data_IF_447634184275
#
_entry.id   IF_447634184275
#
_cell.length_a   1.000
_cell.length_b   1.000
_cell.length_c   1.000
_cell.angle_alpha   90.00
_cell.angle_beta   90.00
_cell.angle_gamma   90.00
#
_symmetry.space_group_name_H-M   'P 1'
#
loop_
_entity.id
_entity.type
_entity.pdbx_description
1 polymer ?
#
# COMPACT_ATOMS: atom_id res chain seq x y z
N UNK A 1 -17.45 -4.80 7.36
CA UNK A 1 -16.46 -4.89 8.69
C UNK A 1 -16.54 -3.38 9.02
N UNK A 2 -17.36 -3.71 10.20
CA UNK A 2 -17.43 -1.86 10.83
C UNK A 2 -15.77 -2.05 11.87
N UNK A 3 -15.17 -0.64 11.64
CA UNK A 3 -14.23 -0.39 12.20
C UNK A 3 -14.15 0.46 13.66
N UNK A 4 -13.81 -0.35 14.76
CA UNK A 4 -13.82 0.23 15.70
C UNK A 4 -12.72 1.57 16.16
N UNK A 5 -13.07 2.14 16.97
CA UNK A 5 -11.94 3.23 17.69
C UNK A 5 -10.78 2.35 17.83
N UNK A 6 -10.85 1.63 18.72
CA UNK A 6 -9.77 0.31 19.16
C UNK A 6 -9.15 -0.17 17.66
N UNK A 7 -9.60 -0.64 16.47
CA UNK A 7 -9.50 -0.91 15.48
C UNK A 7 -8.61 0.28 14.66
N UNK A 8 -8.80 1.02 15.16
CA UNK A 8 -8.34 2.82 14.51
C UNK A 8 -6.59 2.79 15.20
N UNK A 9 -6.63 2.77 16.54
CA UNK A 9 -5.33 2.66 17.14
C UNK A 9 -4.48 1.48 16.94
N UNK A 10 -4.93 0.38 17.13
CA UNK A 10 -4.07 -1.19 15.86
C UNK A 10 -3.38 -0.85 14.98
N UNK A 11 -4.15 -0.35 13.64
CA UNK A 11 -4.05 0.07 12.23
C UNK A 11 -3.22 1.53 12.78
N UNK A 12 -3.03 2.60 13.29
CA UNK A 12 -1.92 3.47 12.83
C UNK A 12 -0.81 2.84 14.20
N UNK A 13 -0.85 2.27 15.00
CA UNK A 13 0.58 1.87 15.75
C UNK A 13 0.85 0.37 14.25
N UNK A 14 0.70 -0.12 13.51
CA UNK A 14 0.83 -1.29 12.82
C UNK A 14 1.33 -0.07 11.41
N UNK A 15 1.00 1.34 11.20
CA UNK A 15 1.30 2.20 10.18
C UNK A 15 2.48 2.80 10.46
N UNK A 16 2.70 2.70 11.64
CA UNK A 16 4.22 3.42 12.01
C UNK A 16 5.27 2.30 12.19
N UNK A 17 5.03 0.71 12.84
CA UNK A 17 5.99 0.08 12.69
C UNK A 17 4.86 -1.59 12.82
N UNK A 18 4.95 -1.89 11.97
CA UNK A 18 4.67 -2.99 11.80
C UNK A 18 5.69 -4.39 12.55
N UNK A 19 6.92 -4.20 13.03
CA UNK A 19 7.63 -5.25 12.65
C UNK A 19 7.54 -4.93 14.40
N UNK A 20 7.10 -4.70 15.46
CA UNK A 20 6.99 -4.53 16.81
C UNK A 20 6.18 -5.92 17.02
N UNK A 21 7.01 -6.57 18.23
CA UNK A 21 6.42 -7.79 18.97
C UNK A 21 4.76 -7.55 19.75
N UNK A 22 4.55 -8.51 19.16
CA UNK A 22 2.84 -8.49 19.66
C UNK A 22 2.58 -7.57 21.06
N UNK A 23 3.77 -8.16 21.79
CA UNK A 23 3.43 -7.52 23.45
C UNK A 23 3.32 -6.11 23.28
N UNK A 24 4.67 -5.60 22.45
CA UNK A 24 4.71 -3.80 22.14
C UNK A 24 3.59 -3.15 21.66
N UNK A 25 3.02 -3.62 20.87
CA UNK A 25 1.47 -3.78 20.09
C UNK A 25 0.46 -3.44 21.41
N UNK A 26 0.49 -4.26 22.07
CA UNK A 26 -0.56 -4.18 22.97
C UNK A 26 -0.33 -3.70 24.36
N UNK A 27 0.58 -3.17 24.27
CA UNK A 27 1.10 -1.90 25.34
C UNK A 27 1.02 -0.51 24.74
N UNK A 28 1.62 -0.04 23.28
CA UNK A 28 1.14 1.11 22.50
C UNK A 28 -0.22 1.37 22.12
N UNK A 29 -1.48 0.34 22.06
CA UNK A 29 -2.76 -0.15 21.92
C UNK A 29 -3.52 0.27 22.86
N UNK A 30 -2.83 -0.08 24.52
CA UNK A 30 -3.35 -0.31 25.45
C UNK A 30 -5.12 -1.57 25.56
N UNK A 31 -3.84 -2.41 24.70
CA UNK A 31 -4.61 -3.60 24.58
C UNK A 31 -4.57 -5.02 24.87
N UNK A 32 -5.26 -6.17 25.79
CA UNK A 32 -4.28 -7.22 26.08
C UNK A 32 -4.06 -8.22 24.31
N UNK A 33 -3.03 -8.57 24.89
CA UNK A 33 -2.64 -9.24 23.78
C UNK A 33 -3.38 -10.54 22.61
N UNK A 34 -4.09 -10.82 23.71
CA UNK A 34 -5.36 -11.77 23.01
C UNK A 34 -6.24 -11.23 22.34
N UNK A 35 -6.81 -10.08 22.56
CA UNK A 35 -7.70 -9.62 22.09
C UNK A 35 -6.79 -8.84 20.74
N UNK A 36 -5.86 -8.47 20.85
CA UNK A 36 -5.12 -7.45 19.94
C UNK A 36 -4.87 -8.81 18.83
N UNK A 37 -4.25 -9.82 19.24
CA UNK A 37 -3.98 -10.82 18.02
C UNK A 37 -5.14 -11.14 17.18
N UNK A 38 -6.64 -11.19 17.66
CA UNK A 38 -7.70 -11.34 17.38
C UNK A 38 -8.53 -10.21 16.73
N UNK A 39 -7.96 -9.31 16.80
CA UNK A 39 -8.53 -7.78 15.91
C UNK A 39 -7.75 -7.92 14.98
N UNK A 40 -6.27 -7.96 14.73
CA UNK A 40 -5.27 -8.18 13.87
C UNK A 40 -5.84 -9.22 12.70
N UNK A 41 -5.76 -10.55 13.30
CA UNK A 41 -6.47 -11.37 12.09
C UNK A 41 -7.41 -10.75 11.74
N UNK A 42 -8.97 -10.11 12.11
CA UNK A 42 -10.03 -10.01 11.67
C UNK A 42 -9.63 -9.12 10.40
N UNK A 43 -8.77 -8.21 11.22
CA UNK A 43 -8.57 -7.04 10.06
C UNK A 43 -8.07 -7.48 8.45
N UNK A 44 -6.80 -8.58 8.61
CA UNK A 44 -6.12 -8.92 7.95
C UNK A 44 -7.47 -10.26 6.60
N UNK A 45 -8.27 -10.90 7.91
CA UNK A 45 -9.29 -11.70 7.07
C UNK A 45 -10.19 -11.22 6.20
N UNK A 46 -10.54 -9.51 6.79
CA UNK A 46 -11.74 -8.85 6.02
C UNK A 46 -11.17 -7.74 5.04
N UNK A 47 -9.79 -7.66 4.80
CA UNK A 47 -8.83 -7.35 3.75
C UNK A 47 -8.63 -5.80 4.14
N UNK A 48 -9.02 -5.30 5.14
CA UNK A 48 -8.71 -3.78 5.91
C UNK A 48 -6.96 -3.74 5.74
N UNK A 49 -6.79 -5.21 6.29
CA UNK A 49 -5.29 -5.06 6.43
C UNK A 49 -4.82 -5.29 5.28
N UNK A 50 -3.74 -4.98 4.06
CA UNK A 50 -3.39 -5.98 3.18
C UNK A 50 -2.89 -6.82 3.74
N UNK A 51 -1.39 -6.34 4.19
CA UNK A 51 0.10 -6.67 4.66
C UNK A 51 0.86 -5.88 4.99
N UNK A 52 2.22 -7.04 5.02
CA UNK A 52 3.16 -6.04 5.83
C UNK A 52 4.16 -6.43 4.61
N UNK A 53 4.91 -4.71 4.33
CA UNK A 53 5.80 -4.80 3.34
C UNK A 53 7.05 -4.30 3.62
N UNK A 54 8.80 -4.59 3.60
CA UNK A 54 9.53 -3.69 4.25
C UNK A 54 9.86 -2.81 2.97
N UNK A 55 10.32 -1.49 3.36
CA UNK A 55 11.27 -0.39 2.93
C UNK A 55 12.25 -0.84 2.33
N UNK A 56 12.58 0.01 1.31
CA UNK A 56 14.24 -0.70 0.73
C UNK A 56 14.43 1.21 0.33
N UNK A 57 15.76 1.41 0.64
CA UNK A 57 16.23 2.53 0.19
C UNK A 57 16.70 2.02 -0.89
N UNK A 58 16.06 3.08 -2.07
CA UNK A 58 16.51 2.83 -3.57
C UNK A 58 17.81 3.27 -3.91
N UNK A 59 18.25 4.43 -3.53
CA UNK A 59 19.83 4.62 -3.54
C UNK A 59 21.03 3.25 -3.17
N UNK A 60 20.85 2.24 -2.38
CA UNK A 60 21.71 1.61 -1.78
C UNK A 60 21.49 0.20 -2.64
N UNK A 61 20.21 0.23 -3.22
CA UNK A 61 19.83 -0.97 -4.19
C UNK A 61 20.06 -0.24 -5.90
N UNK A 62 20.84 0.53 -5.92
CA UNK A 62 20.88 0.56 -7.24
C UNK A 62 19.71 1.39 -8.31
N UNK A 63 18.83 1.76 -7.26
CA UNK A 63 17.41 2.41 -7.81
C UNK A 63 17.23 3.79 -7.76
N UNK A 64 18.12 4.63 -8.30
CA UNK A 64 18.34 6.27 -7.91
C UNK A 64 17.33 6.59 -8.16
N UNK A 65 17.08 6.76 -9.41
CA UNK A 65 16.37 7.55 -10.39
C UNK A 65 14.69 7.59 -9.69
N UNK A 66 13.76 8.32 -9.71
CA UNK A 66 12.37 8.48 -9.37
C UNK A 66 11.57 9.39 -10.20
N UNK A 67 10.76 8.53 -11.34
CA UNK A 67 10.46 9.48 -11.83
C UNK A 67 8.25 9.02 -11.65
N UNK A 68 8.18 10.57 -11.22
CA UNK A 68 6.76 10.50 -11.95
C UNK A 68 6.21 11.09 -12.99
N UNK A 69 5.46 9.89 -13.97
CA UNK A 69 5.06 9.84 -14.98
C UNK A 69 3.50 10.47 -15.39
N UNK A 70 3.13 11.53 -15.79
CA UNK A 70 1.87 11.79 -15.98
C UNK A 70 1.06 11.15 -17.27
N UNK A 71 0.00 10.03 -17.36
CA UNK A 71 -0.18 9.41 -18.65
C UNK A 71 -1.31 9.71 -18.97
N UNK A 72 -1.96 10.03 -20.11
CA UNK A 72 -3.10 9.87 -21.11
C UNK A 72 -3.13 9.52 -21.93
N UNK A 73 -4.64 8.09 -21.76
CA UNK A 73 -5.18 7.25 -22.73
C UNK A 73 -5.66 8.09 -23.98
N UNK A 74 -5.26 7.79 -25.16
CA UNK A 74 -5.91 8.31 -26.04
C UNK A 74 -7.48 7.57 -26.21
N UNK A 75 -7.32 6.38 -26.12
CA UNK A 75 -8.64 5.07 -26.09
C UNK A 75 -8.96 4.67 -24.36
N UNK A 76 -10.15 5.03 -24.12
CA UNK A 76 -10.79 4.90 -22.78
C UNK A 76 -12.14 3.87 -22.99
N UNK A 77 -11.82 2.95 -23.88
CA UNK A 77 -12.56 1.66 -24.01
C UNK A 77 -11.92 0.68 -22.40
N UNK A 78 -12.72 -0.28 -22.44
CA UNK A 78 -12.10 -1.53 -21.31
C UNK A 78 -11.18 -1.71 -21.46
N UNK A 79 -11.35 -2.07 -23.07
CA UNK A 79 -10.13 -2.99 -23.81
C UNK A 79 -8.76 -2.18 -23.74
N UNK A 80 -8.40 -0.73 -23.49
CA UNK A 80 -7.68 0.11 -23.24
C UNK A 80 -7.10 0.13 -21.99
N UNK A 81 -7.65 -0.01 -20.83
CA UNK A 81 -7.99 0.52 -19.77
C UNK A 81 -7.58 -1.06 -19.14
N UNK A 82 -7.50 -1.66 -19.47
CA UNK A 82 -7.53 -3.56 -19.53
C UNK A 82 -5.79 -3.53 -19.76
N UNK A 83 -5.84 -3.42 -20.90
CA UNK A 83 -4.31 -3.21 -21.64
C UNK A 83 -3.39 -2.40 -21.11
N UNK A 84 -3.59 -1.36 -20.35
CA UNK A 84 -2.91 -0.18 -19.55
C UNK A 84 -2.22 -1.09 -18.45
N UNK A 85 -3.48 -1.45 -17.55
CA UNK A 85 -3.40 -2.09 -16.00
C UNK A 85 -2.41 -3.24 -16.27
N UNK A 86 -2.41 -4.08 -17.57
CA UNK A 86 -2.07 -5.43 -17.72
C UNK A 86 -0.30 -4.87 -17.52
N UNK A 87 -0.01 -3.74 -18.63
CA UNK A 87 1.49 -3.29 -18.72
C UNK A 87 1.72 -2.57 -17.42
N UNK A 88 1.14 -1.93 -16.52
CA UNK A 88 1.43 -1.40 -15.06
C UNK A 88 2.18 -2.66 -13.96
N UNK A 89 0.90 -3.68 -13.99
CA UNK A 89 0.94 -5.05 -13.59
C UNK A 89 2.75 -5.95 -13.80
N UNK A 90 3.16 -5.68 -14.99
CA UNK A 90 3.81 -6.71 -15.64
C UNK A 90 5.46 -6.22 -15.67
N UNK A 91 5.63 -4.82 -14.90
CA UNK A 91 6.95 -3.87 -14.94
C UNK A 91 7.12 -3.65 -13.51
N UNK A 92 7.62 -4.48 -12.57
CA UNK A 92 8.35 -3.83 -11.41
C UNK A 92 8.85 -2.37 -11.72
N UNK A 93 9.10 -1.87 -12.28
CA UNK A 93 9.96 -0.77 -11.91
C UNK A 93 8.51 0.14 -11.43
N UNK A 94 7.40 0.02 -11.96
CA UNK A 94 6.09 0.88 -11.62
C UNK A 94 5.53 0.76 -10.69
N UNK A 95 5.91 1.17 -9.56
CA UNK A 95 5.48 0.97 -8.16
C UNK A 95 4.10 1.61 -7.80
N UNK A 96 4.18 2.26 -8.29
CA UNK A 96 2.54 3.23 -8.28
C UNK A 96 1.80 3.41 -9.20
N UNK A 97 0.44 3.18 -9.60
CA UNK A 97 -0.27 3.55 -10.54
C UNK A 97 -1.50 3.89 -9.72
N UNK A 98 -2.21 5.60 -9.72
CA UNK A 98 -2.88 6.27 -9.80
C UNK A 98 -4.13 6.79 -10.83
N UNK A 99 -4.88 6.75 -10.42
CA UNK A 99 -6.13 7.22 -11.30
C UNK A 99 -6.46 8.78 -10.61
N UNK A 100 -5.88 9.82 -11.53
CA UNK A 100 -6.44 11.10 -11.11
C UNK A 100 -7.25 11.68 -12.16
N UNK A 101 -7.71 12.66 -11.74
CA UNK A 101 -8.62 13.95 -12.45
C UNK A 101 -7.92 15.41 -13.19
N UNK A 102 -8.21 15.55 -13.84
CA UNK A 102 -7.80 16.88 -14.78
C UNK A 102 -7.23 16.40 -15.67
N UNK A 103 -5.81 17.01 -16.54
CA UNK A 103 -5.58 17.21 -17.74
C UNK A 103 -4.50 15.77 -18.12
N UNK A 104 -4.36 14.82 -17.12
CA UNK A 104 -3.88 13.24 -17.14
C UNK A 104 -4.97 12.66 -16.75
N UNK A 105 -4.72 10.79 -16.82
CA UNK A 105 -5.70 9.94 -16.79
C UNK A 105 -4.82 9.15 -14.91
N UNK A 106 -4.00 9.05 -15.47
CA UNK A 106 -3.12 8.25 -14.14
C UNK A 106 -1.65 9.33 -14.27
N UNK A 107 -1.17 8.85 -13.22
CA UNK A 107 -0.23 9.22 -12.70
C UNK A 107 0.50 7.76 -11.93
N UNK A 108 2.07 7.71 -12.72
CA UNK A 108 3.01 6.15 -12.46
C UNK A 108 4.23 6.74 -11.36
N UNK A 109 4.32 5.90 -10.28
CA UNK A 109 5.99 6.15 -9.59
C UNK A 109 6.78 5.22 -10.19
N UNK A 110 7.91 5.61 -11.05
CA UNK A 110 8.78 4.59 -11.15
C UNK A 110 10.13 4.70 -10.89
N UNK A 111 10.82 3.65 -10.45
CA UNK A 111 11.97 3.60 -9.82
C UNK A 111 12.94 2.74 -10.69
N UNK A 112 13.50 3.54 -10.93
CA UNK A 112 14.86 3.09 -11.82
C UNK A 112 16.58 2.88 -11.91
N UNK A 113 17.02 2.31 -12.50
CA UNK A 113 18.98 3.05 -11.98
C UNK A 113 19.14 4.06 -12.74
#
# INVERSE_FOLDING_TARGET
MKISDQDRKILRALQRDASQPLAKLAEVTDTAQSTLWRRINDLEASGVLKGRFALVDPAKVGAKLCVLAMVTLEDHSEEAVEDFTRLVATHPEIQECHKVSGLADYMLKIRAA
#
